data_IF_794632346710
#
_entry.id   IF_794632346710
#
_cell.length_a   1.000
_cell.length_b   1.000
_cell.length_c   1.000
_cell.angle_alpha   90.00
_cell.angle_beta   90.00
_cell.angle_gamma   90.00
#
_symmetry.space_group_name_H-M   'P 1'
#
loop_
_entity.id
_entity.type
_entity.pdbx_description
1 polymer ?
#
# COMPACT_ATOMS: atom_id res chain seq x y z
N UNK A 1 9.40 -14.63 17.92
CA UNK A 1 8.01 -13.82 17.01
C UNK A 1 7.19 -13.00 16.86
N UNK A 2 6.97 -12.88 18.75
CA UNK A 2 5.51 -12.24 19.23
C UNK A 2 5.92 -10.81 19.36
N UNK A 3 7.31 -10.56 19.92
CA UNK A 3 7.44 -8.93 19.90
C UNK A 3 7.02 -8.57 18.56
N UNK A 4 7.45 -8.73 17.45
CA UNK A 4 7.46 -8.08 15.95
C UNK A 4 5.99 -8.18 15.73
N UNK A 5 4.99 -8.83 16.09
CA UNK A 5 3.22 -9.07 15.92
C UNK A 5 2.93 -7.88 16.85
N UNK A 6 3.47 -8.21 17.98
CA UNK A 6 3.25 -6.56 18.78
C UNK A 6 3.48 -5.34 18.49
N UNK A 7 4.67 -5.17 17.91
CA UNK A 7 5.28 -4.19 17.56
C UNK A 7 4.46 -3.64 16.35
N UNK A 8 3.81 -4.36 15.43
CA UNK A 8 2.69 -4.35 14.00
C UNK A 8 1.51 -3.85 14.49
N UNK A 9 0.78 -4.60 15.57
CA UNK A 9 -0.11 -4.94 15.60
C UNK A 9 -0.33 -3.34 16.58
N UNK A 10 -0.22 -3.31 17.74
CA UNK A 10 0.13 -2.24 18.55
C UNK A 10 0.63 -0.32 18.16
N UNK A 11 1.39 -0.63 16.85
CA UNK A 11 2.03 0.48 16.14
C UNK A 11 3.08 1.32 17.08
N UNK A 12 3.67 0.45 18.22
CA UNK A 12 4.59 1.19 19.07
C UNK A 12 5.88 0.72 18.19
N UNK A 13 6.70 2.56 18.36
CA UNK A 13 7.95 2.47 17.90
C UNK A 13 9.11 0.65 18.34
N UNK A 14 9.99 0.97 18.07
CA UNK A 14 10.53 -0.58 18.26
C UNK A 14 11.61 -0.43 19.45
N UNK A 15 11.58 0.97 19.61
CA UNK A 15 12.55 1.00 21.32
C UNK A 15 11.54 0.69 22.38
N UNK A 16 10.15 0.73 22.16
CA UNK A 16 9.28 0.70 23.29
C UNK A 16 8.77 -0.80 23.34
N UNK A 17 9.22 -1.96 22.85
CA UNK A 17 9.07 -2.84 23.14
C UNK A 17 9.33 -3.06 24.66
N UNK A 18 8.87 -4.46 25.15
CA UNK A 18 9.03 -4.45 26.78
C UNK A 18 10.46 -5.37 26.86
N UNK A 19 10.90 -4.97 27.68
CA UNK A 19 12.45 -5.36 28.13
C UNK A 19 12.41 -7.38 28.26
N UNK A 20 11.59 -7.79 27.71
CA UNK A 20 11.23 -9.40 28.12
C UNK A 20 11.76 -10.26 26.56
N UNK A 21 11.79 -8.76 25.40
CA UNK A 21 11.80 -9.24 23.98
C UNK A 21 13.83 -9.08 23.59
N UNK A 22 13.97 -10.01 23.17
CA UNK A 22 15.42 -9.64 21.82
C UNK A 22 15.67 -8.13 21.68
N UNK A 23 16.40 -8.26 21.92
CA UNK A 23 16.76 -6.23 21.57
C UNK A 23 16.50 -5.79 20.60
N UNK A 24 15.54 -4.63 20.67
CA UNK A 24 14.97 -4.01 19.74
C UNK A 24 15.63 -3.88 18.58
N UNK A 25 16.53 -3.20 18.46
CA UNK A 25 17.33 -3.42 17.02
C UNK A 25 17.55 -4.24 16.17
N UNK A 26 17.90 -5.53 16.78
CA UNK A 26 17.71 -6.98 16.25
C UNK A 26 16.38 -7.08 15.80
N UNK A 27 15.30 -7.30 16.39
CA UNK A 27 14.18 -7.37 15.85
C UNK A 27 13.91 -6.31 14.83
N UNK A 28 13.67 -5.24 14.53
CA UNK A 28 13.66 -4.43 13.63
C UNK A 28 14.77 -4.89 12.58
N UNK A 29 15.78 -4.97 12.87
CA UNK A 29 16.56 -5.51 11.42
C UNK A 29 16.06 -6.62 11.03
N UNK A 30 15.82 -8.08 11.48
CA UNK A 30 15.28 -9.02 11.22
C UNK A 30 13.68 -9.18 10.80
N UNK A 31 13.03 -7.59 10.99
CA UNK A 31 11.51 -7.43 10.35
C UNK A 31 12.12 -6.94 8.87
N UNK A 32 13.56 -6.13 8.77
CA UNK A 32 13.76 -5.59 7.61
C UNK A 32 14.31 -6.66 6.43
N UNK A 33 15.10 -7.42 7.05
CA UNK A 33 15.41 -8.79 6.33
C UNK A 33 14.52 -9.76 5.48
N UNK A 34 12.99 -10.11 6.51
CA UNK A 34 12.11 -10.60 6.09
C UNK A 34 11.64 -10.04 5.13
N UNK A 35 11.12 -8.47 5.26
CA UNK A 35 10.53 -7.60 4.31
C UNK A 35 10.98 -7.74 2.89
N UNK A 36 12.67 -7.43 2.45
CA UNK A 36 13.64 -7.31 1.97
C UNK A 36 13.24 -9.13 1.18
N UNK A 37 13.74 -9.82 1.83
CA UNK A 37 13.32 -11.54 1.74
C UNK A 37 11.98 -11.94 0.87
N UNK A 38 10.97 -10.78 0.68
CA UNK A 38 9.42 -10.64 0.05
C UNK A 38 8.91 -11.46 1.19
N UNK A 39 8.98 -11.83 2.72
CA UNK A 39 8.36 -13.05 3.33
C UNK A 39 6.59 -12.21 3.82
N UNK A 40 6.71 -10.97 3.61
CA UNK A 40 5.47 -10.38 4.13
C UNK A 40 4.64 -9.98 2.57
N UNK A 41 5.25 -10.27 1.49
CA UNK A 41 4.45 -10.64 0.35
C UNK A 41 4.31 -11.14 0.11
N UNK A 42 4.96 -12.55 0.53
CA UNK A 42 4.66 -13.72 0.33
C UNK A 42 3.33 -14.50 1.18
N UNK A 43 3.01 -13.68 2.11
CA UNK A 43 2.28 -14.33 2.91
C UNK A 43 0.56 -13.29 2.79
N UNK A 44 1.22 -12.19 1.95
CA UNK A 44 -0.01 -11.30 1.35
C UNK A 44 -0.62 -12.20 0.03
N UNK A 45 0.54 -12.48 -0.32
CA UNK A 45 -0.22 -13.64 -1.56
C UNK A 45 -1.06 -15.13 -1.77
N UNK A 46 -0.13 -15.39 -0.39
CA UNK A 46 -0.87 -16.91 0.57
C UNK A 46 -2.40 -16.68 0.76
N UNK A 47 -2.49 -15.81 1.52
CA UNK A 47 -3.65 -15.46 2.39
C UNK A 47 -4.50 -14.97 1.09
N UNK A 48 -4.95 -14.49 -0.17
CA UNK A 48 -5.43 -13.77 -1.16
C UNK A 48 -5.79 -15.25 -1.92
N UNK A 49 -5.14 -16.47 -2.10
CA UNK A 49 -5.43 -17.61 -2.52
C UNK A 49 -6.63 -17.81 -2.59
N UNK A 50 -7.57 -18.31 -3.77
CA UNK A 50 -8.74 -18.99 -3.31
C UNK A 50 -9.23 -20.58 -2.42
N UNK A 51 -7.59 -21.01 -2.08
CA UNK A 51 -7.49 -22.11 -1.59
C UNK A 51 -6.63 -21.89 0.25
N UNK A 52 -6.58 -20.34 0.32
CA UNK A 52 -5.86 -20.15 1.59
C UNK A 52 -6.98 -21.06 2.66
N UNK A 53 -5.45 -21.78 3.39
CA UNK A 53 -6.44 -22.38 4.86
C UNK A 53 -6.53 -21.61 5.80
N UNK A 54 -7.76 -22.26 6.28
CA UNK A 54 -8.61 -21.35 7.38
C UNK A 54 -7.94 -20.74 8.31
N UNK A 55 -6.79 -21.12 8.99
CA UNK A 55 -5.71 -20.56 9.54
C UNK A 55 -4.97 -19.62 8.72
N UNK A 56 -4.67 -19.47 7.88
CA UNK A 56 -4.25 -18.08 7.40
C UNK A 56 -5.32 -17.30 7.28
N UNK A 57 -6.58 -17.31 6.72
CA UNK A 57 -7.13 -16.95 6.98
C UNK A 57 -8.27 -16.07 8.20
N UNK A 58 -8.06 -17.10 9.20
CA UNK A 58 -7.96 -16.28 11.10
C UNK A 58 -6.81 -15.43 11.39
N UNK A 59 -5.89 -15.29 10.71
CA UNK A 59 -4.60 -14.73 10.75
C UNK A 59 -5.05 -13.28 9.88
N UNK A 60 -5.65 -12.91 9.19
CA UNK A 60 -5.51 -12.03 7.98
C UNK A 60 -5.36 -10.68 9.04
N UNK A 61 -5.53 -10.45 10.02
CA UNK A 61 -5.89 -8.91 10.93
C UNK A 61 -4.54 -8.41 10.80
N UNK A 62 -3.85 -9.99 11.41
CA UNK A 62 -2.18 -9.70 11.70
C UNK A 62 -1.23 -9.63 10.88
N UNK A 63 -1.53 -10.71 9.97
CA UNK A 63 -1.07 -10.06 8.09
C UNK A 63 -0.87 -8.96 7.67
N UNK A 64 -2.01 -8.28 7.89
CA UNK A 64 -2.52 -7.23 7.11
C UNK A 64 -1.79 -6.23 7.88
N UNK A 65 -1.50 -6.64 9.50
CA UNK A 65 -1.13 -5.39 10.05
C UNK A 65 0.77 -5.02 10.21
N UNK A 66 1.23 -6.53 9.68
CA UNK A 66 2.76 -7.14 9.40
C UNK A 66 2.87 -5.78 8.15
N UNK A 67 2.39 -6.58 7.03
CA UNK A 67 1.93 -5.99 5.84
C UNK A 67 2.68 -4.28 5.77
N UNK A 68 1.28 -3.77 6.38
CA UNK A 68 0.99 -1.91 6.70
C UNK A 68 2.67 -1.65 7.06
N UNK A 69 3.07 -2.42 8.25
CA UNK A 69 4.35 -1.96 8.47
C UNK A 69 5.75 -2.38 7.09
N UNK A 70 5.50 -3.28 6.87
CA UNK A 70 6.23 -3.58 5.80
C UNK A 70 6.48 -2.82 4.88
N UNK A 71 4.87 -2.17 4.10
CA UNK A 71 4.82 -1.11 2.90
C UNK A 71 5.52 -0.17 3.41
N UNK A 72 5.76 0.58 4.06
CA UNK A 72 6.43 1.33 4.52
C UNK A 72 8.14 1.41 4.06
N UNK A 73 8.68 0.00 3.87
CA UNK A 73 10.28 -0.20 3.52
C UNK A 73 9.95 -0.63 2.41
N UNK A 74 8.76 -1.73 1.91
CA UNK A 74 8.64 -1.49 0.22
C UNK A 74 8.17 -0.64 -1.06
N UNK A 75 7.84 0.55 0.06
CA UNK A 75 7.50 1.60 -1.30
C UNK A 75 6.20 1.26 -1.65
N UNK A 76 6.29 1.63 -2.88
CA UNK A 76 5.03 1.48 -3.75
C UNK A 76 4.86 0.19 -4.62
N UNK A 77 5.64 -0.55 -4.91
CA UNK A 77 5.35 -2.07 -5.31
C UNK A 77 4.94 -3.34 -4.04
N UNK A 78 5.28 -2.81 -2.80
CA UNK A 78 4.23 -3.28 -1.95
C UNK A 78 2.56 -2.79 -1.97
N UNK A 79 2.65 -2.06 -1.91
CA UNK A 79 1.28 -1.20 -2.14
C UNK A 79 0.01 -1.63 -3.28
N UNK A 80 1.23 -1.18 -4.64
CA UNK A 80 0.80 -2.23 -5.75
C UNK A 80 -0.33 -3.84 -5.76
N UNK A 81 0.94 -4.79 -4.92
CA UNK A 81 0.62 -5.76 -4.63
C UNK A 81 -0.51 -5.81 -3.40
N UNK A 82 -0.61 -5.33 -2.75
CA UNK A 82 -1.92 -5.11 -1.85
C UNK A 82 -2.97 -4.80 -2.39
N UNK A 83 -3.38 -3.93 -3.07
CA UNK A 83 -3.92 -3.37 -3.98
C UNK A 83 -4.70 -4.17 -5.35
N UNK A 84 -3.22 -5.04 -5.74
CA UNK A 84 -3.98 -6.09 -6.77
C UNK A 84 -4.51 -7.05 -6.08
N UNK A 85 -4.18 -7.13 -4.73
CA UNK A 85 -4.64 -8.57 -4.34
C UNK A 85 -5.86 -8.61 -3.50
N UNK A 86 -6.66 -7.03 -3.46
CA UNK A 86 -7.88 -7.05 -2.99
C UNK A 86 -7.57 -6.69 -1.59
N UNK A 87 -6.51 -6.85 -1.10
CA UNK A 87 -6.59 -6.72 0.71
C UNK A 87 -5.88 -5.40 0.96
N UNK A 88 -6.89 -4.46 1.01
CA UNK A 88 -7.48 -3.17 1.13
C UNK A 88 -6.89 -2.90 3.03
N UNK A 89 -7.21 -3.92 3.87
CA UNK A 89 -6.85 -3.51 4.89
C UNK A 89 -5.07 -3.60 5.67
N UNK A 90 -3.99 -3.87 4.72
CA UNK A 90 -3.36 -3.75 4.28
C UNK A 90 -2.31 -2.69 4.01
N UNK A 91 -3.12 -1.88 3.41
CA UNK A 91 -2.78 -0.49 3.24
C UNK A 91 -1.91 0.54 4.17
N UNK A 92 -1.02 1.08 4.27
CA UNK A 92 -0.95 2.10 5.29
C UNK A 92 -1.74 3.63 5.50
N UNK A 93 -2.48 3.78 4.31
CA UNK A 93 -3.51 5.08 4.05
C UNK A 93 -5.05 4.26 3.25
N UNK A 94 -6.01 4.88 3.83
CA UNK A 94 -7.26 4.58 3.12
C UNK A 94 -6.77 4.84 1.58
N UNK A 95 -7.55 3.71 0.70
CA UNK A 95 -7.56 3.45 -0.66
C UNK A 95 -7.57 4.67 -1.62
N UNK A 96 -8.49 5.53 -1.36
CA UNK A 96 -8.85 6.80 -1.96
C UNK A 96 -7.31 7.88 -2.38
N UNK A 97 -6.58 7.49 -0.96
CA UNK A 97 -5.37 8.69 -1.15
C UNK A 97 -4.17 7.99 -1.76
N UNK A 98 -3.98 6.72 -2.16
CA UNK A 98 -3.03 5.83 -2.36
C UNK A 98 -3.57 6.13 -4.74
N UNK A 99 -2.04 6.49 -5.30
CA UNK A 99 -2.23 6.36 -6.42
C UNK A 99 -2.90 4.58 -7.11
N UNK A 100 -3.81 4.62 -7.73
CA UNK A 100 -4.70 3.86 -8.49
C UNK A 100 -3.82 3.79 -9.92
N UNK A 101 -3.06 2.67 -9.67
CA UNK A 101 -2.43 2.32 -11.35
C UNK A 101 -3.99 2.06 -12.35
N UNK A 102 -4.72 1.61 -12.23
CA UNK A 102 -5.67 0.94 -13.41
C UNK A 102 -7.03 2.05 -13.09
N UNK A 103 -7.08 3.02 -12.58
CA UNK A 103 -7.63 4.02 -12.61
C UNK A 103 -6.60 5.34 -12.90
N UNK A 104 -5.53 5.35 -12.97
CA UNK A 104 -4.60 5.90 -13.54
C UNK A 104 -4.02 6.05 -15.11
N UNK A 105 -4.26 4.44 -15.43
CA UNK A 105 -4.08 4.25 -16.19
C UNK A 105 -5.40 4.29 -17.53
N UNK A 106 -6.38 3.91 -16.82
CA UNK A 106 -7.59 4.28 -17.48
C UNK A 106 -8.08 5.82 -18.27
N UNK A 107 -7.22 6.48 -17.10
CA UNK A 107 -7.43 8.03 -17.27
C UNK A 107 -6.26 8.68 -18.24
N UNK A 108 -5.03 7.87 -17.95
CA UNK A 108 -4.11 8.38 -19.23
C UNK A 108 -4.81 7.96 -20.62
N UNK A 109 -5.57 7.05 -20.66
CA UNK A 109 -5.91 6.19 -21.93
C UNK A 109 -6.96 6.88 -22.74
N UNK A 110 -8.37 7.33 -21.65
CA UNK A 110 -8.94 8.70 -21.68
C UNK A 110 -8.60 9.97 -22.56
N UNK A 111 -7.65 10.27 -21.83
CA UNK A 111 -7.13 11.18 -21.40
C UNK A 111 -6.41 11.33 -23.45
N UNK A 112 -5.75 10.92 -23.47
CA UNK A 112 -5.10 10.49 -24.95
C UNK A 112 -5.87 10.06 -25.98
N UNK A 113 -6.70 9.27 -25.91
CA UNK A 113 -7.72 9.40 -26.81
C UNK A 113 -8.67 10.72 -27.11
N UNK A 114 -8.94 11.42 -26.01
CA UNK A 114 -9.56 12.80 -26.45
C UNK A 114 -8.28 13.72 -26.68
N UNK A 115 -7.20 13.45 -26.68
CA UNK A 115 -6.01 14.28 -27.16
C UNK A 115 -6.08 14.03 -28.83
N UNK A 116 -6.12 12.87 -28.90
CA UNK A 116 -5.95 12.43 -30.17
C UNK A 116 -7.19 12.56 -31.32
N UNK A 117 -8.46 13.05 -30.57
CA UNK A 117 -9.57 13.63 -31.06
C UNK A 117 -9.99 15.11 -31.41
N UNK A 118 -8.72 15.90 -30.79
CA UNK A 118 -8.72 17.21 -30.92
C UNK A 118 -8.26 17.24 -32.44
N UNK A 119 -9.06 18.16 -33.25
CA UNK A 119 -8.47 18.91 -34.22
C UNK A 119 -7.04 19.63 -34.43
N UNK A 120 -6.18 19.93 -34.80
CA UNK A 120 -5.35 20.53 -35.05
C UNK A 120 -5.36 21.84 -34.27
N UNK A 121 -6.70 22.68 -34.33
CA UNK A 121 -7.18 23.97 -33.78
C UNK A 121 -7.07 23.53 -32.04
N UNK A 122 -7.39 25.38 -31.81
CA UNK A 122 -6.91 24.85 -30.08
C UNK A 122 -7.81 24.37 -28.93
N UNK A 123 -7.64 23.44 -28.29
CA UNK A 123 -8.37 22.98 -27.39
C UNK A 123 -9.18 23.94 -26.89
N UNK A 124 -10.60 23.58 -26.01
CA UNK A 124 -11.66 24.60 -25.49
C UNK A 124 -10.62 25.20 -24.25
N UNK A 125 -10.47 26.53 -24.00
CA UNK A 125 -9.79 26.82 -22.45
C UNK A 125 -10.07 25.99 -21.06
N UNK A 126 -9.33 25.76 -20.50
CA UNK A 126 -9.44 24.79 -19.59
C UNK A 126 -9.62 23.26 -19.09
N UNK A 127 -9.87 22.79 -20.69
CA UNK A 127 -9.91 21.43 -20.79
C UNK A 127 -8.57 20.51 -19.99
N UNK A 128 -7.80 21.06 -20.54
CA UNK A 128 -6.13 20.20 -20.53
C UNK A 128 -5.84 20.61 -19.12
N UNK A 129 -6.42 21.76 -18.02
CA UNK A 129 -6.42 21.97 -16.48
C UNK A 129 -7.02 20.83 -16.30
N UNK A 130 -8.46 20.71 -16.51
CA UNK A 130 -9.56 19.88 -16.13
C UNK A 130 -8.46 18.14 -16.24
N UNK A 131 -8.44 17.88 -17.04
CA UNK A 131 -7.66 16.64 -17.19
C UNK A 131 -6.42 16.51 -16.37
N UNK A 132 -5.39 17.62 -16.57
CA UNK A 132 -4.71 17.45 -15.22
C UNK A 132 -5.38 17.32 -13.55
N UNK A 133 -6.23 18.12 -13.50
CA UNK A 133 -6.57 17.73 -12.07
C UNK A 133 -7.13 16.71 -11.90
N UNK A 134 -8.02 15.78 -12.93
CA UNK A 134 -8.06 13.67 -13.43
C UNK A 134 -7.02 13.24 -12.79
N UNK A 135 -6.00 13.71 -13.32
CA UNK A 135 -4.99 12.65 -13.53
C UNK A 135 -4.14 12.82 -12.37
N UNK A 136 -3.62 13.99 -11.44
CA UNK A 136 -3.46 14.92 -10.88
C UNK A 136 -4.60 14.05 -8.92
N UNK A 137 -5.79 13.53 -9.41
CA UNK A 137 -6.71 13.10 -8.33
C UNK A 137 -6.54 11.12 -8.34
N UNK A 138 -6.32 10.78 -9.55
CA UNK A 138 -5.80 9.64 -9.70
C UNK A 138 -4.21 8.80 -9.14
N UNK A 139 -3.61 9.95 -9.50
CA UNK A 139 -2.17 9.70 -8.94
C UNK A 139 -2.22 9.93 -7.85
N UNK A 140 -2.82 9.88 -6.80
CA UNK A 140 -2.88 9.97 -5.32
C UNK A 140 -2.19 10.46 -4.94
N UNK A 141 -2.64 11.27 -3.26
CA UNK A 141 -1.71 12.56 -3.02
C UNK A 141 -0.19 11.90 -2.77
N UNK A 142 0.85 13.08 -2.60
CA UNK A 142 2.47 11.97 -2.20
C UNK A 142 3.01 12.00 -0.46
N UNK A 143 1.70 12.77 -0.04
CA UNK A 143 1.78 12.76 1.36
C UNK A 143 1.77 11.83 2.40
N UNK A 144 2.37 11.34 2.66
CA UNK A 144 2.43 10.03 3.78
C UNK A 144 2.49 10.35 5.35
N UNK A 145 0.58 11.27 5.09
CA UNK A 145 0.26 10.91 6.76
C UNK A 145 0.17 9.99 7.79
N UNK A 146 0.49 9.74 8.50
CA UNK A 146 0.38 8.51 10.01
C UNK A 146 -0.84 8.84 9.91
N UNK A 147 -2.02 9.88 9.79
CA UNK A 147 -3.30 10.06 10.70
C UNK A 147 -4.14 9.64 9.89
N UNK A 148 -3.75 9.01 8.13
CA UNK A 148 -4.94 8.93 7.61
C UNK A 148 -4.63 6.99 6.98
N UNK A 149 -4.01 6.26 8.10
CA UNK A 149 -4.17 5.26 8.20
C UNK A 149 -5.30 4.66 8.91
N UNK A 150 -6.00 3.22 7.91
CA UNK A 150 -6.56 2.92 8.43
C UNK A 150 -7.05 2.71 10.13
N UNK A 151 -8.14 2.02 10.75
CA UNK A 151 -7.78 1.77 12.36
C UNK A 151 -6.86 0.48 12.37
#
# INVERSE_FOLDING_TARGET
MDAMLYACVTGCPWHDLPETDARPLSIARQFRRLAHAGVWSGLLRALAAPGAPAMLRAMEYWICRLARRAMRLLGMAGIGLARGLGLLSALPMLPWFMPNRDLSQALHAFTNAVLDRLPEQRPRPGLLTLLGKCLQHAGGRPVWSKKLAPP
#
